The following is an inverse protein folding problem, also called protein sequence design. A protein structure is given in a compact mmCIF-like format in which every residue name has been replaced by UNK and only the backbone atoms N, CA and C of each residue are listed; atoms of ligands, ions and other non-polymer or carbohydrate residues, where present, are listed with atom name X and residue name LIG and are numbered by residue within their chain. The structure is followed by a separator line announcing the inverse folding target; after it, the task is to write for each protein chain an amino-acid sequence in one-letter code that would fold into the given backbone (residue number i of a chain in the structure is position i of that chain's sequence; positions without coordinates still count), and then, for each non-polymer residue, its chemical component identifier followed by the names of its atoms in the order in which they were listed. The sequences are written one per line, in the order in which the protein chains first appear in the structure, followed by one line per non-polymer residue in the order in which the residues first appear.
data_IF_151836321482
#
_entry.id   IF_151836321482
#
_cell.length_a   1.000
_cell.length_b   1.000
_cell.length_c   1.000
_cell.angle_alpha   90.00
_cell.angle_beta   90.00
_cell.angle_gamma   90.00
#
_symmetry.space_group_name_H-M   'P 1'
#
loop_
_entity.id
_entity.type
_entity.pdbx_description
1 polymer ?
#
# COMPACT_ATOMS: atom_id res chain seq x y z
N UNK A 1 9.81 -1.36 5.23
CA UNK A 1 9.83 -0.20 5.93
C UNK A 1 9.39 0.73 4.48
N UNK A 2 8.18 0.90 4.52
CA UNK A 2 7.55 2.20 3.64
C UNK A 2 8.32 3.03 3.59
N UNK A 3 8.44 3.34 2.12
CA UNK A 3 9.14 5.03 1.97
C UNK A 3 7.75 5.82 1.44
N UNK A 4 7.85 6.92 2.39
CA UNK A 4 7.23 8.17 1.94
C UNK A 4 7.15 9.30 0.75
N UNK A 5 6.60 9.80 -0.27
CA UNK A 5 6.66 10.30 -1.27
C UNK A 5 6.02 11.85 -1.38
N UNK A 6 6.17 12.97 -0.73
CA UNK A 6 5.17 13.93 -1.48
C UNK A 6 5.28 14.73 -2.16
N UNK A 7 5.54 13.54 -3.58
CA UNK A 7 4.98 14.06 -5.13
C UNK A 7 4.82 12.66 -5.77
N UNK A 8 3.29 12.91 -6.39
CA UNK A 8 2.98 11.78 -7.33
C UNK A 8 3.88 11.24 -8.39
N UNK A 9 4.90 12.77 -8.91
CA UNK A 9 5.95 12.62 -9.80
C UNK A 9 7.01 12.43 -9.57
N UNK A 10 7.43 12.75 -8.51
CA UNK A 10 8.41 11.75 -7.61
C UNK A 10 8.22 10.12 -7.77
N UNK A 11 7.49 9.73 -7.31
CA UNK A 11 6.96 8.26 -7.28
C UNK A 11 7.02 7.44 -8.50
N UNK A 12 5.95 8.41 -9.52
CA UNK A 12 5.66 7.92 -10.94
C UNK A 12 7.04 7.50 -11.27
N UNK A 13 7.89 8.30 -11.32
CA UNK A 13 9.41 8.09 -11.83
C UNK A 13 10.11 7.19 -11.23
N UNK A 14 9.94 6.76 -9.79
CA UNK A 14 10.92 5.64 -9.11
C UNK A 14 10.39 4.98 -9.56
N UNK A 15 8.77 4.33 -9.92
CA UNK A 15 7.73 3.24 -10.04
C UNK A 15 8.53 2.86 -11.49
N UNK A 16 8.41 3.85 -12.57
CA UNK A 16 8.94 3.40 -13.86
C UNK A 16 10.23 2.93 -13.82
N UNK A 17 11.13 3.45 -13.47
CA UNK A 17 12.73 2.89 -13.11
C UNK A 17 12.33 1.32 -12.94
N UNK A 18 11.87 1.42 -11.46
CA UNK A 18 11.67 -0.35 -11.05
C UNK A 18 11.35 -1.07 -12.09
N UNK A 19 10.18 -0.57 -12.70
CA UNK A 19 9.45 -1.41 -13.96
C UNK A 19 10.38 -1.78 -14.99
N UNK A 20 11.31 -0.53 -15.28
CA UNK A 20 12.28 -0.72 -16.30
C UNK A 20 13.15 -1.96 -15.74
N UNK A 21 13.65 -2.10 -14.83
CA UNK A 21 14.45 -3.55 -14.45
C UNK A 21 13.33 -4.89 -14.15
N UNK A 22 11.89 -4.54 -14.20
CA UNK A 22 10.92 -5.83 -14.40
C UNK A 22 10.53 -5.88 -13.04
N UNK A 23 10.66 -5.08 -12.28
CA UNK A 23 9.84 -5.24 -11.12
C UNK A 23 8.03 -5.26 -11.71
N UNK A 24 7.37 -6.08 -10.87
CA UNK A 24 5.71 -6.15 -10.94
C UNK A 24 5.07 -5.20 -10.17
N UNK A 25 4.80 -4.05 -10.27
CA UNK A 25 4.04 -2.77 -9.74
C UNK A 25 2.27 -3.15 -9.57
N UNK A 26 2.05 -2.90 -8.69
CA UNK A 26 0.88 -2.56 -7.83
C UNK A 26 0.54 -0.89 -7.66
N UNK A 27 -0.50 -0.61 -8.13
CA UNK A 27 -0.76 0.77 -7.59
C UNK A 27 -2.41 0.84 -6.93
N UNK A 28 -2.55 1.08 -5.88
CA UNK A 28 -3.58 2.12 -5.66
C UNK A 28 -3.96 2.81 -4.87
N UNK A 29 -5.49 4.00 -4.86
CA UNK A 29 -6.03 5.07 -4.65
C UNK A 29 -6.35 5.32 -3.03
N UNK A 30 -5.86 5.55 -2.54
CA UNK A 30 -6.18 5.38 -0.47
C UNK A 30 -7.21 6.94 -0.16
N UNK A 31 -7.47 7.97 -1.63
CA UNK A 31 -8.12 8.31 -1.55
C UNK A 31 -9.75 8.75 -1.19
N UNK A 32 -10.25 7.44 -1.14
CA UNK A 32 -11.29 7.29 -0.65
C UNK A 32 -11.25 5.98 -0.26
N UNK A 33 -10.33 6.08 1.01
CA UNK A 33 -10.18 4.52 1.44
C UNK A 33 -11.04 4.62 3.39
N UNK A 34 -11.87 3.39 3.46
CA UNK A 34 -12.25 3.11 4.46
C UNK A 34 -11.66 2.36 5.75
N UNK A 35 -12.56 2.62 7.28
CA UNK A 35 -12.30 1.22 7.76
C UNK A 35 -12.80 -0.07 6.82
N UNK A 36 -13.74 -0.04 5.70
CA UNK A 36 -14.32 -1.13 5.64
C UNK A 36 -14.32 -1.48 4.12
N UNK A 37 -12.99 -0.36 3.67
CA UNK A 37 -13.05 -0.24 1.98
C UNK A 37 -11.20 -1.13 1.72
N UNK A 38 -10.22 -0.56 2.82
CA UNK A 38 -9.10 -0.62 2.51
C UNK A 38 -8.35 -1.76 1.96
N UNK A 39 -9.34 -3.00 3.05
CA UNK A 39 -8.83 -4.39 2.64
C UNK A 39 -8.90 -4.87 1.30
N UNK A 40 -10.45 -4.52 1.01
CA UNK A 40 -10.62 -4.73 -0.25
C UNK A 40 -9.73 -4.20 -1.78
N UNK A 41 -9.72 -3.29 -1.24
CA UNK A 41 -9.02 -2.52 -2.49
C UNK A 41 -7.50 -3.15 -2.29
N UNK A 42 -6.99 -3.28 -1.20
CA UNK A 42 -5.32 -4.08 -1.52
C UNK A 42 -5.55 -5.52 -1.82
N UNK A 43 -6.41 -6.16 -1.22
CA UNK A 43 -6.63 -7.53 -2.43
C UNK A 43 -7.00 -7.38 -3.56
N UNK A 44 -7.56 -7.09 -4.28
CA UNK A 44 -7.20 -6.21 -5.35
C UNK A 44 -6.42 -5.83 -6.10
N UNK A 45 -5.78 -5.17 -5.80
CA UNK A 45 -4.58 -4.70 -6.43
C UNK A 45 -3.35 -5.99 -6.38
N UNK A 46 -3.44 -6.50 -5.26
CA UNK A 46 -1.98 -7.70 -4.89
C UNK A 46 -3.11 -8.83 -5.50
N UNK A 47 -4.24 -8.92 -6.19
CA UNK A 47 -5.03 -9.95 -6.99
C UNK A 47 -4.82 -11.04 -5.69
N UNK A 48 -5.41 -10.94 -4.56
CA UNK A 48 -5.58 -11.78 -3.78
C UNK A 48 -6.43 -12.92 -4.04
N UNK A 49 -6.88 -13.76 -3.25
CA UNK A 49 -7.91 -14.96 -3.62
C UNK A 49 -9.01 -14.80 -3.23
N UNK A 50 -10.23 -15.01 -4.24
CA UNK A 50 -11.20 -15.10 -3.97
C UNK A 50 -12.05 -15.60 -2.41
N UNK A 51 -11.23 -16.42 -1.88
CA UNK A 51 -11.22 -16.44 -0.36
C UNK A 51 -10.91 -15.84 0.89
N UNK A 52 -10.15 -14.22 0.25
CA UNK A 52 -9.68 -13.66 1.34
C UNK A 52 -10.48 -13.37 2.47
N UNK A 53 -10.26 -13.13 3.39
CA UNK A 53 -11.19 -13.12 4.57
C UNK A 53 -11.44 -11.75 5.20
N UNK A 54 -10.80 -10.60 4.53
CA UNK A 54 -11.36 -9.61 4.54
C UNK A 54 -10.74 -9.23 6.07
N UNK A 55 -9.85 -9.37 6.71
CA UNK A 55 -9.38 -9.19 7.62
C UNK A 55 -7.82 -8.77 7.91
N UNK A 56 -7.17 -8.38 9.26
CA UNK A 56 -6.30 -8.38 9.11
C UNK A 56 -5.50 -9.70 9.06
N UNK A 57 -5.60 -10.36 9.76
CA UNK A 57 -4.91 -11.83 9.97
C UNK A 57 -4.97 -12.22 8.46
N UNK A 58 -5.86 -12.53 7.76
CA UNK A 58 -6.27 -12.69 6.57
C UNK A 58 -4.77 -11.87 5.08
N UNK A 59 -5.17 -10.38 5.88
CA UNK A 59 -4.01 -9.88 4.52
C UNK A 59 -2.38 -10.06 5.15
N UNK A 60 -1.89 -10.14 6.54
CA UNK A 60 -0.90 -11.09 6.76
C UNK A 60 -0.28 -12.00 6.20
N UNK A 61 -1.98 -12.84 6.65
CA UNK A 61 -1.73 -14.62 5.47
C UNK A 61 -1.33 -14.26 4.14
N UNK A 62 -1.92 -13.56 3.33
CA UNK A 62 -1.90 -13.35 1.81
C UNK A 62 -0.91 -12.64 1.60
N UNK A 63 -0.18 -11.48 2.35
CA UNK A 63 1.46 -11.11 2.25
C UNK A 63 2.50 -11.62 2.41
N UNK A 64 2.25 -13.28 2.58
CA UNK A 64 3.78 -13.55 2.82
C UNK A 64 3.88 -14.29 1.06
N UNK A 65 2.65 -14.75 0.50
CA UNK A 65 2.58 -15.63 -0.61
C UNK A 65 2.48 -14.90 -1.76
N UNK A 66 2.25 -13.45 -1.50
CA UNK A 66 2.82 -12.54 -2.99
C UNK A 66 3.68 -12.52 -3.28
N UNK A 67 4.03 -12.99 -4.44
CA UNK A 67 5.13 -12.49 -5.53
C UNK A 67 6.13 -11.11 -4.88
N UNK A 68 7.25 -11.26 -5.10
CA UNK A 68 8.35 -10.16 -5.30
C UNK A 68 7.72 -8.92 -6.06
N UNK A 69 7.26 -7.78 -5.44
CA UNK A 69 7.29 -6.27 -6.28
C UNK A 69 7.14 -4.97 -5.77
N UNK A 70 6.32 -4.05 -6.17
CA UNK A 70 5.84 -2.76 -5.53
C UNK A 70 4.98 -2.55 -5.41
N UNK A 71 4.16 -2.21 -4.26
CA UNK A 71 2.89 -1.41 -4.22
C UNK A 71 3.17 -0.44 -3.58
N UNK A 72 2.42 0.93 -4.50
CA UNK A 72 2.31 2.21 -4.24
C UNK A 72 1.05 2.45 -3.95
N UNK A 73 1.25 3.44 -2.79
CA UNK A 73 -0.36 3.62 -2.34
C UNK A 73 -0.56 5.29 -2.05
N UNK A 74 -1.07 5.98 -3.49
CA UNK A 74 -1.32 7.65 -3.18
C UNK A 74 -2.44 7.89 -2.52
N UNK A 75 -2.56 9.45 -2.19
CA UNK A 75 -3.57 9.84 -1.65
C UNK A 75 -3.48 9.37 -0.26
N UNK A 76 -2.17 8.81 0.65
CA UNK A 76 -2.46 8.01 2.31
C UNK A 76 -2.76 9.12 2.91
N UNK A 77 -2.48 10.25 3.01
CA UNK A 77 -3.19 11.52 3.70
C UNK A 77 -4.51 11.19 3.85
N UNK A 78 -5.39 11.23 2.63
CA UNK A 78 -6.76 10.75 3.05
C UNK A 78 -7.44 9.70 3.40
N UNK A 79 -6.74 8.62 3.99
CA UNK A 79 -6.60 7.79 4.38
C UNK A 79 -6.36 7.25 5.87
N UNK A 80 -5.59 8.23 6.13
CA UNK A 80 -5.10 8.59 7.46
C UNK A 80 -5.15 9.81 8.01
N UNK A 81 -6.46 10.28 7.29
CA UNK A 81 -7.28 11.28 7.92
C UNK A 81 -8.67 10.84 8.11
N UNK A 82 -8.88 9.60 7.84
CA UNK A 82 -10.31 9.09 7.58
C UNK A 82 -10.37 7.65 8.86
N UNK A 83 -9.18 7.15 8.74
CA UNK A 83 -9.57 6.38 10.02
C UNK A 83 -7.65 6.14 10.58
N UNK A 84 -7.19 6.81 11.00
CA UNK A 84 -5.71 7.08 11.39
C UNK A 84 -5.53 5.42 12.16
N UNK A 85 -6.37 4.99 12.95
CA UNK A 85 -5.73 3.81 13.54
C UNK A 85 -5.59 2.47 12.67
N UNK A 86 -6.52 2.33 11.30
CA UNK A 86 -6.39 1.17 10.66
C UNK A 86 -5.28 1.47 9.30
N UNK A 87 -4.74 3.23 9.27
CA UNK A 87 -3.58 3.53 8.09
C UNK A 87 -2.50 2.82 9.21
N UNK A 88 -2.70 3.64 10.74
CA UNK A 88 -1.17 3.32 11.18
C UNK A 88 -0.85 1.62 11.05
N UNK A 89 -1.81 0.73 11.92
CA UNK A 89 -1.71 -0.74 11.73
C UNK A 89 -1.63 -1.05 10.56
N UNK A 90 -1.99 -0.61 9.35
CA UNK A 90 -1.46 -1.26 7.87
C UNK A 90 -0.36 -1.00 7.23
N UNK A 91 0.53 0.44 8.10
CA UNK A 91 1.82 0.70 7.82
C UNK A 91 2.40 -0.18 8.28
N UNK A 92 2.13 -0.55 9.46
CA UNK A 92 3.30 -1.50 10.36
C UNK A 92 3.40 -2.87 9.85
N UNK A 93 2.15 -3.41 9.21
CA UNK A 93 1.81 -5.04 8.89
C UNK A 93 3.14 -4.39 7.53
N UNK A 94 2.72 -3.71 6.31
CA UNK A 94 3.44 -3.75 5.04
C UNK A 94 4.59 -3.75 5.58
N UNK A 95 5.31 -3.05 6.81
CA UNK A 95 6.48 -2.63 6.83
C UNK A 95 7.00 -3.87 7.30
N UNK A 96 6.59 -5.24 7.85
CA UNK A 96 6.76 -6.31 7.85
C UNK A 96 7.03 -7.46 6.81
N UNK A 97 5.90 -6.54 5.89
CA UNK A 97 5.99 -7.46 4.39
C UNK A 97 7.20 -7.42 3.96
N UNK A 98 7.89 -8.35 3.49
CA UNK A 98 9.56 -8.84 3.09
C UNK A 98 9.28 -8.78 1.78
N UNK A 99 7.97 -8.99 0.85
CA UNK A 99 7.85 -9.48 -0.33
C UNK A 99 7.63 -8.42 -1.30
N UNK A 100 7.56 -7.60 -0.69
CA UNK A 100 7.07 -5.72 -0.79
C UNK A 100 7.76 -4.95 -0.91
N UNK A 101 8.30 -4.15 -1.86
CA UNK A 101 8.75 -2.72 -1.65
C UNK A 101 7.77 -1.89 -1.60
N UNK A 102 7.22 -1.09 -0.44
CA UNK A 102 5.89 -0.13 -0.24
C UNK A 102 6.66 0.90 -0.46
N UNK A 103 5.66 1.96 -1.12
CA UNK A 103 5.50 3.50 -1.45
C UNK A 103 4.58 3.92 -1.18
N UNK A 104 4.46 5.14 0.21
CA UNK A 104 3.39 5.57 0.09
C UNK A 104 3.36 7.21 -0.41
N UNK A 105 2.52 7.37 -1.01
CA UNK A 105 2.62 9.08 -1.51
C UNK A 105 1.40 9.45 -0.98
N UNK A 106 2.11 11.10 -0.59
CA UNK A 106 0.90 11.89 0.20
C UNK A 106 1.17 13.76 0.31
N UNK A 107 0.48 14.28 0.11
CA UNK A 107 0.64 15.59 -0.42
C UNK A 107 0.73 16.64 0.98
N UNK A 108 0.66 15.89 2.31
CA UNK A 108 0.45 16.51 3.86
C UNK A 108 1.81 16.27 4.04
N UNK A 109 2.73 17.39 4.11
CA UNK A 109 4.34 17.37 4.52
C UNK A 109 4.32 17.06 6.28
N UNK A 110 3.00 16.88 6.88
CA UNK A 110 2.76 16.67 8.21
C UNK A 110 2.57 15.39 8.76
N UNK A 111 2.65 14.41 7.58
CA UNK A 111 2.11 13.02 7.66
C UNK A 111 3.31 12.25 8.10
N UNK A 112 3.34 11.74 9.09
CA UNK A 112 4.65 10.77 9.81
C UNK A 112 4.07 9.38 9.71
N UNK A 113 4.57 8.65 9.33
CA UNK A 113 4.65 7.02 9.64
C UNK A 113 5.47 5.85 10.90
#
# INVERSE_FOLDING_TARGET
MATLYHSADELNARIAELAAEGAMVSRVDAGRWDDTSYLSSLAGALNFPSYFGNNLDALVDCLRDVPPGVLAIYQFESFAATAPSSARVLVEILDEATQLTVFLQSDDPTLTL
#
